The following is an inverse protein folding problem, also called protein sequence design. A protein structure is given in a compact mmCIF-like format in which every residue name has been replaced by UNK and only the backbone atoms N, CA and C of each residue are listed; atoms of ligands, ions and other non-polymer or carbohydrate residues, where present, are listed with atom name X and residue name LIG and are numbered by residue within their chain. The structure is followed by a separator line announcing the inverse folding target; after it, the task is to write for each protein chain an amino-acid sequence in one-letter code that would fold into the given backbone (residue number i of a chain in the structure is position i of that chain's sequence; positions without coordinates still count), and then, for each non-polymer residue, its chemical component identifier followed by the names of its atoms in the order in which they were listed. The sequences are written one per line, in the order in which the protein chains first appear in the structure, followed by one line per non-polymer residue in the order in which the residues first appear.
data_IF_028834390510
#
_entry.id   IF_028834390510
#
_cell.length_a   1.000
_cell.length_b   1.000
_cell.length_c   1.000
_cell.angle_alpha   90.00
_cell.angle_beta   90.00
_cell.angle_gamma   90.00
#
_symmetry.space_group_name_H-M   'P 1'
#
loop_
_entity.id
_entity.type
_entity.pdbx_description
1 polymer ?
#
# COMPACT_ATOMS: atom_id res chain seq x y z
N UNK A 1 13.75 2.91 -21.22
CA UNK A 1 13.43 4.58 -20.84
C UNK A 1 12.61 4.76 -21.84
N UNK A 2 11.98 4.19 -23.01
CA UNK A 2 11.16 4.76 -24.04
C UNK A 2 9.74 4.72 -23.60
N UNK A 3 9.35 3.81 -22.68
CA UNK A 3 7.84 3.49 -22.12
C UNK A 3 7.76 5.00 -21.02
N UNK A 4 8.94 5.05 -20.46
CA UNK A 4 8.28 6.04 -19.41
C UNK A 4 7.81 7.59 -20.14
N UNK A 5 9.23 7.89 -21.09
CA UNK A 5 8.26 9.12 -21.48
C UNK A 5 7.35 9.33 -22.04
N UNK A 6 6.81 8.19 -22.77
CA UNK A 6 5.61 8.21 -23.29
C UNK A 6 4.15 7.87 -22.48
N UNK A 7 4.65 7.41 -21.23
CA UNK A 7 3.51 7.32 -19.60
C UNK A 7 3.40 8.79 -19.57
N UNK A 8 4.87 9.43 -19.12
CA UNK A 8 4.61 11.04 -19.04
C UNK A 8 3.98 12.32 -19.95
N UNK A 9 4.08 11.35 -21.16
CA UNK A 9 3.65 12.63 -22.61
C UNK A 9 2.04 12.19 -22.41
N UNK A 10 1.62 11.10 -21.55
CA UNK A 10 0.13 10.65 -22.07
C UNK A 10 0.04 9.72 -22.65
N UNK A 11 1.07 9.78 -23.77
CA UNK A 11 1.36 8.69 -25.32
C UNK A 11 0.88 7.39 -25.29
N UNK A 12 0.97 6.52 -23.58
CA UNK A 12 0.73 5.35 -23.32
C UNK A 12 0.27 5.27 -22.35
N UNK A 13 -0.83 4.66 -21.63
CA UNK A 13 -1.79 4.22 -20.40
C UNK A 13 -0.77 3.11 -19.94
N UNK A 14 -0.07 3.13 -18.78
CA UNK A 14 0.89 2.79 -17.44
C UNK A 14 -0.42 1.55 -16.77
N UNK A 15 -1.53 1.60 -16.67
CA UNK A 15 -2.39 0.92 -16.29
C UNK A 15 -2.83 -0.53 -17.67
N UNK A 16 -2.74 0.34 -18.91
CA UNK A 16 -2.69 -0.56 -19.74
C UNK A 16 -1.57 -1.89 -20.05
N UNK A 17 -0.61 -0.68 -19.72
CA UNK A 17 0.71 -1.82 -19.88
C UNK A 17 0.91 -2.32 -19.20
N UNK A 18 0.77 -2.24 -17.95
CA UNK A 18 0.98 -3.17 -16.93
C UNK A 18 -0.15 -4.51 -16.89
N UNK A 19 -1.49 -4.18 -17.07
CA UNK A 19 -2.38 -5.60 -17.50
C UNK A 19 -2.03 -6.65 -18.01
N UNK A 20 -1.07 -6.11 -19.58
CA UNK A 20 -0.67 -7.05 -20.09
C UNK A 20 0.32 -8.06 -19.29
N UNK A 21 0.63 -7.78 -18.44
CA UNK A 21 2.59 -8.12 -18.00
C UNK A 21 1.80 -9.08 -17.18
N UNK A 22 1.39 -8.32 -15.97
CA UNK A 22 1.31 -8.31 -14.70
C UNK A 22 -0.08 -9.70 -14.37
N UNK A 23 -1.11 -10.35 -15.11
CA UNK A 23 -2.04 -10.64 -15.47
C UNK A 23 -1.53 -12.22 -16.46
N UNK A 24 -0.64 -11.74 -17.26
CA UNK A 24 0.02 -12.94 -18.22
C UNK A 24 0.53 -14.13 -16.77
N UNK A 25 0.70 -13.75 -16.05
CA UNK A 25 1.84 -14.10 -15.48
C UNK A 25 0.85 -14.74 -14.16
N UNK A 26 0.13 -15.93 -13.93
CA UNK A 26 -0.84 -16.22 -12.89
C UNK A 26 0.29 -16.90 -11.88
N UNK A 27 0.22 -15.83 -10.39
CA UNK A 27 0.48 -15.89 -9.76
C UNK A 27 -0.15 -17.11 -8.58
N UNK A 28 1.04 -18.06 -8.48
CA UNK A 28 0.95 -19.59 -8.01
C UNK A 28 0.11 -19.13 -6.74
N UNK A 29 -0.97 -19.73 -6.14
CA UNK A 29 -1.74 -19.90 -5.52
C UNK A 29 -0.78 -20.18 -3.97
N UNK A 30 -0.51 -19.28 -3.04
CA UNK A 30 0.43 -19.85 -1.53
C UNK A 30 -0.71 -20.79 -1.18
N UNK A 31 -0.06 -21.49 -0.81
CA UNK A 31 -0.50 -22.89 -0.04
C UNK A 31 -0.68 -22.87 1.59
N UNK A 32 -0.15 -21.71 1.91
CA UNK A 32 -0.91 -21.24 3.51
C UNK A 32 -0.48 -19.40 3.27
N UNK A 33 -1.19 -18.69 2.87
CA UNK A 33 -1.44 -17.45 3.33
C UNK A 33 -1.91 -17.32 4.78
N UNK A 34 -0.40 -16.60 5.18
CA UNK A 34 -1.29 -15.76 6.59
C UNK A 34 -2.06 -14.55 5.92
N UNK A 35 -3.26 -13.99 7.01
CA UNK A 35 -4.15 -12.98 6.75
C UNK A 35 -3.12 -11.45 6.31
N UNK A 36 -3.98 -10.82 4.92
CA UNK A 36 -3.17 -9.87 5.30
C UNK A 36 -4.08 -8.79 6.03
N UNK A 37 -2.55 -7.87 6.59
CA UNK A 37 -2.96 -7.15 7.73
C UNK A 37 -3.10 -5.21 7.17
N UNK A 38 -4.03 -4.54 7.71
CA UNK A 38 -3.84 -3.04 7.59
C UNK A 38 -3.29 -2.07 8.83
N UNK A 39 -2.87 -1.97 9.45
CA UNK A 39 -2.68 -0.77 10.33
C UNK A 39 -1.97 0.97 9.45
N UNK A 40 -3.23 1.01 10.67
CA UNK A 40 -3.51 2.68 10.12
C UNK A 40 -3.08 3.64 11.50
N UNK A 41 -1.83 4.14 11.60
CA UNK A 41 -1.39 4.94 13.01
C UNK A 41 -1.32 6.64 12.18
N UNK A 42 -2.12 7.63 13.44
CA UNK A 42 -2.27 8.69 13.60
C UNK A 42 -1.76 9.65 14.75
N UNK A 43 -1.00 8.60 15.12
CA UNK A 43 -0.22 8.84 16.35
C UNK A 43 1.24 9.42 16.58
N UNK A 44 1.96 8.43 15.42
CA UNK A 44 3.76 8.67 15.63
C UNK A 44 3.81 9.62 14.89
N UNK A 45 3.29 10.33 13.95
CA UNK A 45 3.48 12.03 13.49
C UNK A 45 2.44 12.53 13.45
N UNK A 46 3.39 13.56 13.91
CA UNK A 46 2.50 14.83 14.26
C UNK A 46 1.38 15.78 12.60
N UNK A 47 2.09 15.13 11.56
CA UNK A 47 1.76 15.45 9.85
C UNK A 47 1.47 14.67 9.00
N UNK A 48 1.61 13.32 9.20
CA UNK A 48 1.41 12.11 8.33
C UNK A 48 0.59 11.22 9.24
N UNK A 49 -0.45 10.55 8.17
CA UNK A 49 -1.01 9.22 8.57
C UNK A 49 -0.41 8.24 7.93
N UNK A 50 -0.13 7.11 8.93
CA UNK A 50 0.64 6.20 8.77
C UNK A 50 -0.11 4.85 7.87
N UNK A 51 0.25 4.61 6.91
CA UNK A 51 -0.69 3.63 6.77
C UNK A 51 0.92 2.18 6.12
N UNK A 52 0.02 0.79 7.25
CA UNK A 52 1.00 -0.11 7.07
C UNK A 52 0.13 -0.79 6.62
N UNK A 53 0.96 -1.65 5.31
CA UNK A 53 0.34 -3.35 4.92
C UNK A 53 1.47 -4.41 4.73
N UNK A 54 0.64 -5.41 5.67
CA UNK A 54 0.80 -6.50 5.53
C UNK A 54 0.76 -7.49 4.83
N UNK A 55 1.04 -8.29 3.70
CA UNK A 55 0.63 -8.90 2.90
C UNK A 55 1.80 -10.14 2.56
N UNK A 56 1.53 -10.87 1.35
CA UNK A 56 2.14 -12.08 0.70
C UNK A 56 2.54 -11.02 -0.28
N UNK A 57 4.12 -11.36 -1.02
CA UNK A 57 4.37 -10.98 -2.01
C UNK A 57 3.40 -11.33 -3.33
N UNK A 58 3.08 -11.07 -4.39
CA UNK A 58 2.67 -10.91 -5.20
C UNK A 58 2.75 -9.70 -6.53
N UNK A 59 2.62 -10.13 -7.53
CA UNK A 59 3.17 -9.42 -8.84
C UNK A 59 1.88 -8.12 -8.68
N UNK A 60 2.70 -6.85 -9.16
CA UNK A 60 1.64 -5.87 -9.22
C UNK A 60 0.93 -5.26 -7.86
N UNK A 61 1.64 -6.00 -6.48
CA UNK A 61 1.09 -5.61 -5.38
C UNK A 61 1.34 -3.82 -4.87
N UNK A 62 2.61 -3.58 -4.99
CA UNK A 62 2.64 -1.78 -4.57
C UNK A 62 1.78 -0.84 -6.14
N UNK A 63 1.69 -1.50 -7.17
CA UNK A 63 0.96 -0.74 -8.13
C UNK A 63 -0.65 -0.71 -7.70
N UNK A 64 -1.24 -1.75 -7.22
CA UNK A 64 -3.04 -1.78 -6.58
C UNK A 64 -2.70 -0.66 -5.54
N UNK A 65 -1.72 -0.78 -4.97
CA UNK A 65 -2.00 0.00 -3.42
C UNK A 65 -1.74 1.35 -3.82
N UNK A 66 -0.57 1.95 -4.61
CA UNK A 66 -0.88 3.02 -4.58
C UNK A 66 -1.64 3.74 -5.86
N UNK A 67 -2.56 2.98 -6.17
CA UNK A 67 -3.41 3.12 -7.36
C UNK A 67 -4.85 3.14 -6.25
N UNK A 68 -4.96 2.38 -5.10
CA UNK A 68 -5.96 2.16 -4.51
C UNK A 68 -5.76 3.42 -3.23
N UNK A 69 -4.64 3.85 -3.28
CA UNK A 69 -4.17 5.02 -2.79
C UNK A 69 -4.62 6.44 -2.95
N UNK A 70 -4.42 6.18 -3.84
CA UNK A 70 -4.72 7.45 -5.16
C UNK A 70 -6.62 7.82 -5.48
N UNK A 71 -6.70 6.60 -5.73
CA UNK A 71 -8.53 6.89 -5.36
C UNK A 71 -9.03 7.09 -4.63
N UNK A 72 -8.67 7.08 -3.37
CA UNK A 72 -8.86 7.47 -1.55
C UNK A 72 -8.24 9.17 -1.84
N UNK A 73 -8.20 9.44 -2.71
CA UNK A 73 -7.58 10.83 -2.53
C UNK A 73 -6.46 11.10 -1.67
N UNK A 74 -5.98 10.50 -1.17
CA UNK A 74 -4.30 9.85 -0.81
C UNK A 74 -2.99 10.56 -1.47
N UNK A 75 -2.33 11.61 -1.05
CA UNK A 75 -0.83 12.22 -1.60
C UNK A 75 0.05 11.17 -0.97
N UNK A 76 1.01 10.42 -1.10
CA UNK A 76 1.73 9.29 -0.93
C UNK A 76 2.99 10.19 -1.19
N UNK A 77 3.42 10.56 0.57
CA UNK A 77 4.64 11.52 0.75
C UNK A 77 6.04 10.78 0.48
N UNK A 78 5.66 9.65 1.47
CA UNK A 78 6.91 8.87 1.67
C UNK A 78 6.87 7.50 1.46
N UNK A 79 7.42 6.33 0.93
CA UNK A 79 6.95 5.23 1.21
C UNK A 79 8.46 4.29 1.34
N UNK A 80 8.31 3.64 2.53
CA UNK A 80 8.77 2.31 2.84
C UNK A 80 8.57 1.15 2.45
N UNK A 81 9.59 0.29 1.65
CA UNK A 81 9.05 -0.83 0.63
C UNK A 81 10.20 -1.64 1.18
N UNK A 82 9.57 -3.06 2.04
CA UNK A 82 10.05 -4.13 2.70
C UNK A 82 9.57 -5.44 1.96
N UNK A 83 10.83 -6.39 1.69
CA UNK A 83 10.15 -7.16 1.44
C UNK A 83 11.17 -8.56 2.06
N UNK A 84 10.62 -9.39 3.13
CA UNK A 84 11.33 -10.33 3.84
C UNK A 84 10.28 -11.43 3.43
N UNK A 85 11.24 -12.61 3.05
CA UNK A 85 11.18 -13.94 2.51
C UNK A 85 9.72 -14.14 1.75
N UNK A 86 8.72 -14.03 2.33
CA UNK A 86 7.60 -14.51 1.39
C UNK A 86 6.55 -13.28 2.24
N UNK A 87 6.90 -12.44 2.73
CA UNK A 87 5.90 -11.49 3.09
C UNK A 87 6.28 -10.05 2.53
N UNK A 88 5.78 -8.92 2.76
CA UNK A 88 5.87 -7.87 2.12
C UNK A 88 5.29 -7.03 3.66
N UNK A 89 6.00 -5.98 4.14
CA UNK A 89 5.51 -4.91 4.92
C UNK A 89 6.04 -3.21 4.30
N UNK A 90 4.81 -2.79 3.72
CA UNK A 90 4.86 -1.41 3.09
C UNK A 90 4.65 -0.51 4.21
N UNK A 91 4.89 0.42 3.79
CA UNK A 91 5.04 1.63 5.25
C UNK A 91 4.19 2.70 4.28
N UNK A 92 3.48 3.60 4.09
CA UNK A 92 2.89 4.87 3.19
C UNK A 92 2.49 5.59 4.13
N UNK A 93 3.43 6.97 3.96
CA UNK A 93 3.12 8.28 5.02
C UNK A 93 2.38 9.17 3.79
N UNK A 94 0.74 9.10 4.78
CA UNK A 94 0.31 9.95 3.17
C UNK A 94 -0.80 11.19 4.23
N UNK A 95 -1.03 12.05 3.17
CA UNK A 95 -1.51 13.16 3.61
C UNK A 95 -3.51 12.92 2.63
N UNK A 96 -4.33 13.78 3.01
CA UNK A 96 -5.47 13.95 1.86
C UNK A 96 -4.37 15.04 1.02
N UNK A 97 -5.72 15.14 0.27
CA UNK A 97 -5.26 16.68 -0.67
C UNK A 97 -5.59 17.77 -0.54
N UNK A 98 -5.38 18.37 0.98
CA UNK A 98 -5.98 19.25 0.99
C UNK A 98 -4.68 19.35 2.26
N UNK A 99 -3.62 18.53 2.68
CA UNK A 99 -2.75 18.34 3.61
C UNK A 99 -2.35 18.19 4.32
N UNK A 100 -3.99 17.08 4.90
CA UNK A 100 -3.93 16.84 6.37
C UNK A 100 -4.02 15.52 6.45
N UNK A 101 -4.16 15.16 7.62
CA UNK A 101 -4.17 14.26 8.23
C UNK A 101 -5.22 13.27 7.93
N UNK A 102 -5.48 11.63 8.33
CA UNK A 102 -6.84 11.17 7.57
C UNK A 102 -6.76 10.41 9.57
N UNK A 103 -7.65 10.97 9.85
CA UNK A 103 -7.80 11.35 11.30
C UNK A 103 -9.36 10.51 11.52
N UNK A 104 -10.57 10.67 10.58
CA UNK A 104 -11.78 10.59 10.82
C UNK A 104 -11.62 9.10 10.70
N UNK A 105 -11.91 8.90 11.67
CA UNK A 105 -12.71 7.05 11.62
C UNK A 105 -13.33 5.97 10.36
N UNK A 106 -14.49 6.76 9.99
CA UNK A 106 -15.17 6.62 8.52
C UNK A 106 -14.09 6.52 7.24
N UNK A 107 -13.69 7.30 7.40
CA UNK A 107 -12.24 8.07 6.68
C UNK A 107 -11.50 6.53 6.67
N UNK A 108 -10.85 6.72 7.42
CA UNK A 108 -10.07 5.00 7.72
C UNK A 108 -10.51 4.04 7.29
N UNK A 109 -11.89 3.47 7.64
CA UNK A 109 -12.25 2.23 7.44
C UNK A 109 -12.90 2.14 5.85
N UNK A 110 -12.71 3.39 5.54
CA UNK A 110 -13.22 3.04 4.22
C UNK A 110 -11.79 3.24 3.32
N UNK A 111 -10.90 3.76 3.62
CA UNK A 111 -9.28 3.37 3.02
C UNK A 111 -8.83 1.97 3.47
N UNK A 112 -8.86 1.29 4.81
CA UNK A 112 -8.81 0.00 5.09
C UNK A 112 -9.22 -1.01 3.94
N UNK A 113 -11.09 -0.99 3.88
CA UNK A 113 -12.20 -1.60 3.33
C UNK A 113 -11.60 -1.19 1.42
N UNK A 114 -11.31 -0.70 1.08
CA UNK A 114 -10.66 -0.39 -0.46
C UNK A 114 -9.39 -0.84 -0.82
N UNK A 115 -8.29 -0.98 -0.35
CA UNK A 115 -6.77 -1.61 0.18
C UNK A 115 -7.17 -3.49 0.40
N UNK A 116 -8.23 -3.75 1.31
CA UNK A 116 -8.44 -4.86 1.43
C UNK A 116 -8.98 -5.94 0.26
N UNK A 117 -9.61 -4.97 -0.92
CA UNK A 117 -10.14 -5.09 -1.73
C UNK A 117 -9.45 -5.89 -2.89
N UNK A 118 -8.33 -5.17 -3.01
CA UNK A 118 -7.03 -5.44 -3.73
C UNK A 118 -6.11 -6.69 -3.48
N UNK A 119 -6.44 -6.89 -2.27
CA UNK A 119 -5.34 -7.99 -1.38
C UNK A 119 -5.99 -9.35 -1.85
N UNK A 120 -5.29 -10.13 -2.40
CA UNK A 120 -5.54 -11.86 -2.13
C UNK A 120 -5.82 -12.12 -0.95
N UNK A 121 -6.90 -12.80 -1.07
CA UNK A 121 -7.65 -13.40 0.54
C UNK A 121 -7.87 -12.71 1.60
N UNK A 122 -8.67 -11.05 1.39
CA UNK A 122 -8.98 -10.46 2.47
C UNK A 122 -9.88 -10.78 3.38
N UNK A 123 -9.58 -11.38 4.57
CA UNK A 123 -9.86 -11.26 5.55
C UNK A 123 -9.19 -10.65 6.68
N UNK A 124 -9.55 -9.30 7.28
CA UNK A 124 -8.88 -8.30 8.47
C UNK A 124 -8.72 -8.91 9.67
N UNK A 125 -8.04 -9.51 9.85
CA UNK A 125 -8.16 -9.68 11.58
C UNK A 125 -6.85 -8.06 12.14
N UNK A 126 -8.08 -7.35 13.04
CA UNK A 126 -7.15 -6.25 13.88
C UNK A 126 -6.32 -7.11 14.98
N UNK A 127 -4.97 -7.14 14.42
CA UNK A 127 -4.05 -7.22 16.24
C UNK A 127 -3.61 -6.08 16.38
N UNK A 128 -3.21 -6.07 17.81
CA UNK A 128 -2.64 -5.43 18.45
C UNK A 128 -1.03 -5.40 18.37
N UNK A 129 -0.79 -4.01 18.05
CA UNK A 129 0.52 -4.22 18.35
C UNK A 129 1.50 -3.66 19.79
N UNK A 130 1.93 -4.20 20.39
CA UNK A 130 2.52 -3.40 21.63
C UNK A 130 3.89 -2.58 20.84
N UNK A 131 3.80 -1.58 21.92
CA UNK A 131 4.59 -0.66 21.31
C UNK A 131 6.41 -1.45 21.84
N UNK A 132 7.04 -1.91 20.63
CA UNK A 132 8.22 -1.35 20.92
C UNK A 132 9.36 -0.89 20.53
N UNK A 133 10.26 0.09 21.08
CA UNK A 133 11.40 0.99 20.49
C UNK A 133 12.05 0.07 19.91
N UNK A 134 12.43 0.85 18.77
CA UNK A 134 14.14 0.58 18.19
C UNK A 134 14.29 1.25 17.07
N UNK A 135 15.27 2.27 17.83
CA UNK A 135 16.11 3.59 16.96
C UNK A 135 16.47 2.86 15.59
N UNK A 136 16.19 3.50 14.57
CA UNK A 136 17.12 4.03 13.59
C UNK A 136 16.41 5.56 13.08
N UNK A 137 16.83 6.38 12.96
CA UNK A 137 16.86 7.58 11.83
C UNK A 137 18.29 8.14 12.23
N UNK A 138 19.22 7.68 11.15
CA UNK A 138 20.43 8.16 10.68
C UNK A 138 20.59 8.99 9.78
N UNK A 139 20.75 10.27 9.57
CA UNK A 139 21.07 10.79 8.40
C UNK A 139 19.68 11.94 7.83
#
# INVERSE_FOLDING_TARGET
ERNLRDILSGDLDPAALLTDRLFAAKSAKPVFSRPCRIVVDNETSGFYTIIEVHAHDFQGFLYQITDTLLQCRLDVRVAKIATQVDQVVDVFYVRDFDGRKVDRPDRIETIKSEILKVLPGGSNREGTYEKNRGDNQAV
#
